data_IF_293076585499
#
_entry.id   IF_293076585499
#
_cell.length_a   1.000
_cell.length_b   1.000
_cell.length_c   1.000
_cell.angle_alpha   90.00
_cell.angle_beta   90.00
_cell.angle_gamma   90.00
#
_symmetry.space_group_name_H-M   'P 1'
#
loop_
_entity.id
_entity.type
_entity.pdbx_description
1 polymer ?
#
# COMPACT_ATOMS: atom_id res chain seq x y z
N UNK A 1 17.61 -1.28 7.57
CA UNK A 1 16.79 0.35 7.03
C UNK A 1 16.28 0.53 7.53
N UNK A 2 15.70 2.09 7.86
CA UNK A 2 14.46 1.69 8.56
C UNK A 2 13.17 1.95 8.07
N UNK A 3 12.04 1.60 8.77
CA UNK A 3 10.85 1.20 8.73
C UNK A 3 10.54 2.68 7.57
N UNK A 4 10.51 3.96 7.60
CA UNK A 4 10.25 4.80 6.97
C UNK A 4 10.66 4.97 5.49
N UNK A 5 11.98 4.37 5.38
CA UNK A 5 12.35 3.69 4.12
C UNK A 5 11.66 3.05 3.13
N UNK A 6 11.92 1.86 4.30
CA UNK A 6 10.79 0.52 3.99
C UNK A 6 9.63 0.97 2.92
N UNK A 7 8.76 2.04 4.14
CA UNK A 7 7.47 2.51 3.72
C UNK A 7 7.46 2.97 2.24
N UNK A 8 8.75 3.80 2.45
CA UNK A 8 8.34 4.76 1.07
C UNK A 8 8.26 3.92 -0.61
N UNK A 9 9.62 2.83 0.18
CA UNK A 9 9.84 1.83 -1.28
C UNK A 9 9.08 1.56 -1.84
N UNK A 10 8.06 0.61 -0.87
CA UNK A 10 6.69 -0.34 -0.76
C UNK A 10 5.74 0.54 -1.50
N UNK A 11 5.45 1.92 -0.88
CA UNK A 11 4.34 3.17 -2.11
C UNK A 11 5.15 3.41 -3.66
N UNK A 12 6.39 3.31 -4.14
CA UNK A 12 7.21 3.69 -4.58
C UNK A 12 6.95 2.82 -6.00
N UNK A 13 7.00 1.56 -5.55
CA UNK A 13 6.77 0.05 -6.48
C UNK A 13 5.44 0.13 -6.82
N UNK A 14 4.31 0.41 -5.58
CA UNK A 14 2.85 0.29 -5.60
C UNK A 14 2.63 1.42 -6.91
N UNK A 15 3.18 2.11 -7.29
CA UNK A 15 3.02 3.56 -7.79
C UNK A 15 3.13 3.31 -9.19
N UNK A 16 4.35 2.67 -9.21
CA UNK A 16 4.69 2.46 -10.47
C UNK A 16 4.50 1.48 -10.71
N UNK A 17 3.74 0.11 -10.42
CA UNK A 17 2.89 -0.83 -11.09
C UNK A 17 1.89 -0.22 -11.18
N UNK A 18 0.62 0.59 -10.65
CA UNK A 18 -0.39 1.30 -10.49
C UNK A 18 -0.49 2.32 -11.40
N UNK A 19 0.37 2.98 -11.96
CA UNK A 19 0.25 4.28 -12.60
C UNK A 19 -0.19 5.19 -11.85
N UNK A 20 0.24 5.30 -10.79
CA UNK A 20 -0.03 6.53 -9.65
C UNK A 20 0.79 6.80 -8.70
N UNK A 21 0.37 7.60 -8.11
CA UNK A 21 1.31 8.59 -7.37
C UNK A 21 1.54 8.00 -6.17
N UNK A 22 2.37 8.25 -4.61
CA UNK A 22 1.75 7.96 -3.68
C UNK A 22 1.34 8.94 -2.60
N UNK A 23 0.89 10.06 -3.22
CA UNK A 23 0.06 10.77 -2.59
C UNK A 23 -1.79 10.72 -3.04
N UNK A 24 -1.22 10.05 -4.12
CA UNK A 24 -2.80 9.63 -4.93
C UNK A 24 -2.96 8.09 -3.82
N UNK A 25 -2.49 7.25 -3.65
CA UNK A 25 -2.46 5.94 -2.83
C UNK A 25 -3.10 6.53 -1.67
N UNK A 26 -2.50 7.37 -0.84
CA UNK A 26 -2.51 7.69 0.71
C UNK A 26 -3.79 8.96 1.07
N UNK A 27 -4.40 9.02 -0.20
CA UNK A 27 -5.22 9.64 -0.54
C UNK A 27 -6.61 9.14 -0.12
N UNK A 28 -8.29 9.77 0.27
CA UNK A 28 -9.16 9.56 0.31
C UNK A 28 -9.92 9.45 -1.04
N UNK A 29 -9.42 9.81 -2.00
CA UNK A 29 -9.74 9.54 -3.16
C UNK A 29 -10.22 7.89 -3.99
N UNK A 30 -11.57 7.80 -4.96
CA UNK A 30 -12.47 6.98 -4.57
C UNK A 30 -12.09 6.24 -6.13
N UNK A 31 -11.87 6.71 -7.21
CA UNK A 31 -11.73 5.60 -8.03
C UNK A 31 -11.05 3.96 -8.17
N UNK A 32 -11.80 3.58 -8.68
CA UNK A 32 -11.19 1.98 -8.37
C UNK A 32 -9.58 1.73 -8.58
N UNK A 33 -9.36 2.22 -9.44
CA UNK A 33 -7.33 2.16 -9.41
C UNK A 33 -6.78 2.31 -8.14
N UNK A 34 -7.20 3.33 -7.74
CA UNK A 34 -7.08 4.18 -6.55
C UNK A 34 -6.87 3.09 -5.49
N UNK A 35 -7.86 2.31 -5.09
CA UNK A 35 -8.31 1.72 -4.39
C UNK A 35 -7.49 0.39 -4.11
N UNK A 36 -7.25 0.39 -5.51
CA UNK A 36 -6.95 -1.17 -5.54
C UNK A 36 -5.14 -1.05 -5.30
N UNK A 37 -5.20 0.57 -6.04
CA UNK A 37 -3.53 0.43 -5.48
C UNK A 37 -3.30 0.14 -3.59
N UNK A 38 -4.43 0.79 -3.01
CA UNK A 38 -4.06 1.11 -1.22
C UNK A 38 -4.13 -0.03 -0.58
N UNK A 39 -5.32 -0.82 -1.09
CA UNK A 39 -5.34 -2.50 -0.90
C UNK A 39 -4.07 -2.83 -1.48
N UNK A 40 -3.24 -2.93 -2.31
CA UNK A 40 -2.20 -3.87 -2.40
C UNK A 40 -0.98 -3.23 -1.52
N UNK A 41 -0.74 -1.67 -1.41
CA UNK A 41 -0.11 -1.37 -0.44
C UNK A 41 -0.02 -1.73 0.75
N UNK A 42 -1.32 -1.49 1.29
CA UNK A 42 -1.25 -2.30 2.47
C UNK A 42 -1.08 -3.51 3.02
N UNK A 43 -1.58 -4.38 1.87
CA UNK A 43 -1.32 -6.09 2.12
C UNK A 43 0.35 -6.73 2.37
N UNK A 44 1.08 -5.64 1.34
CA UNK A 44 2.45 -5.55 1.48
C UNK A 44 3.45 -4.72 2.37
N UNK A 45 2.62 -3.71 3.10
CA UNK A 45 3.23 -3.40 4.22
C UNK A 45 3.48 -3.60 5.77
N UNK A 46 1.52 -4.47 5.43
CA UNK A 46 1.16 -5.31 6.46
C UNK A 46 2.74 -6.71 6.92
N UNK A 47 3.07 -7.24 4.93
CA UNK A 47 3.72 -8.37 5.07
C UNK A 47 4.62 -7.95 5.72
N UNK A 48 5.87 -7.09 5.37
CA UNK A 48 6.91 -6.03 6.03
C UNK A 48 6.52 -5.98 7.59
N UNK A 49 6.07 -6.16 8.16
CA UNK A 49 6.22 -6.11 9.61
C UNK A 49 5.46 -4.85 10.12
N UNK A 50 4.51 -3.72 9.76
CA UNK A 50 4.00 -2.61 9.64
C UNK A 50 2.40 -3.12 10.22
N UNK A 51 2.16 -2.76 11.45
CA UNK A 51 0.97 -2.74 12.02
C UNK A 51 -0.04 -1.88 11.33
N UNK A 52 -1.44 -1.50 11.16
CA UNK A 52 -1.74 -0.52 10.87
C UNK A 52 -2.20 0.24 11.14
N UNK A 53 -2.24 0.63 12.29
CA UNK A 53 -1.57 1.93 13.18
C UNK A 53 -0.61 2.89 12.41
N UNK A 54 0.93 2.27 12.16
CA UNK A 54 1.77 2.38 11.75
C UNK A 54 1.58 2.92 10.76
N UNK A 55 1.17 2.02 9.83
CA UNK A 55 0.46 2.19 8.43
C UNK A 55 -0.16 4.15 8.11
N UNK A 56 -1.23 3.72 8.88
CA UNK A 56 -1.54 4.81 9.00
C UNK A 56 -1.06 5.87 9.66
N UNK A 57 0.06 6.24 10.36
CA UNK A 57 0.75 7.30 10.68
C UNK A 57 2.11 7.44 9.81
N UNK A 58 2.34 6.87 9.24
CA UNK A 58 3.53 6.67 7.82
C UNK A 58 2.63 7.39 6.96
N UNK A 59 1.52 6.65 6.80
CA UNK A 59 0.53 7.31 5.53
C UNK A 59 0.38 9.00 5.76
N UNK A 60 0.01 9.31 6.99
CA UNK A 60 -0.17 11.00 7.09
C UNK A 60 1.16 11.44 7.28
N UNK A 61 2.29 10.90 7.64
CA UNK A 61 3.89 11.77 7.78
C UNK A 61 4.45 11.74 6.23
N UNK A 62 4.30 11.16 5.44
CA UNK A 62 4.49 10.71 4.08
C UNK A 62 3.88 11.33 3.09
N UNK A 63 2.96 11.51 3.48
CA UNK A 63 1.77 12.19 1.99
C UNK A 63 0.80 12.61 2.72
N UNK A 64 0.86 12.90 3.76
CA UNK A 64 -0.74 13.90 4.50
C UNK A 64 -0.53 15.46 3.89
N UNK A 65 0.27 15.98 3.58
CA UNK A 65 0.50 17.42 2.68
C UNK A 65 -0.89 16.84 1.17
N UNK A 66 -0.72 16.08 0.34
CA UNK A 66 -1.69 15.21 -0.51
C UNK A 66 -3.05 15.18 -0.25
N UNK A 67 -2.92 13.97 0.44
CA UNK A 67 -3.86 13.26 0.82
C UNK A 67 -4.60 13.09 1.56
N UNK A 68 -4.60 13.92 2.80
CA UNK A 68 -5.69 14.40 3.82
C UNK A 68 -5.23 16.10 4.25
N UNK A 69 -6.44 16.42 3.05
CA UNK A 69 -6.76 17.38 2.93
C UNK A 69 -7.08 18.75 4.30
N UNK A 70 -7.59 17.84 5.08
CA UNK A 70 -7.97 18.20 6.26
C UNK A 70 -6.89 17.62 7.53
N UNK A 71 -6.19 17.65 6.87
CA UNK A 71 -4.99 17.36 8.34
C UNK A 71 -5.34 15.97 8.90
N UNK A 72 -6.06 14.89 8.38
CA UNK A 72 -6.70 14.46 9.49
C UNK A 72 -6.13 13.18 9.34
N UNK A 73 -5.96 11.85 9.77
CA UNK A 73 -5.20 10.99 9.50
C UNK A 73 -6.17 9.57 9.12
N UNK A 74 -5.85 8.81 8.33
CA UNK A 74 -6.20 7.76 7.67
C UNK A 74 -6.95 6.87 8.88
N UNK A 75 -7.84 6.30 9.36
CA UNK A 75 -8.42 5.45 10.54
C UNK A 75 -8.06 4.11 10.41
N UNK A 76 -7.33 3.50 11.27
CA UNK A 76 -6.58 2.40 11.39
C UNK A 76 -8.15 1.41 11.16
N UNK A 77 -8.96 1.49 10.97
CA UNK A 77 -10.00 0.52 10.78
C UNK A 77 -10.22 0.84 9.00
N UNK A 78 -10.23 1.83 8.55
CA UNK A 78 -10.18 2.05 7.04
C UNK A 78 -9.21 1.13 6.82
N UNK A 79 -7.69 1.11 7.29
CA UNK A 79 -6.91 0.08 6.69
C UNK A 79 -7.22 -1.26 6.75
N UNK A 80 -7.47 -1.48 8.12
CA UNK A 80 -8.20 -2.90 8.00
C UNK A 80 -8.97 -3.37 7.07
N UNK A 81 -9.63 -3.02 6.49
CA UNK A 81 -10.80 -3.14 5.44
C UNK A 81 -9.79 -2.95 4.09
N UNK A 82 -9.03 -2.05 3.72
CA UNK A 82 -8.46 -2.49 2.66
C UNK A 82 -7.51 -3.65 2.83
N UNK A 83 -6.88 -4.10 3.97
CA UNK A 83 -6.15 -5.56 3.97
C UNK A 83 -7.21 -6.74 3.63
N UNK A 84 -8.56 -6.61 4.48
CA UNK A 84 -9.23 -7.56 4.03
C UNK A 84 -9.87 -7.74 1.98
N UNK A 85 -9.78 -6.67 1.91
CA UNK A 85 -10.52 -6.67 0.38
C UNK A 85 -9.50 -7.25 -0.47
N UNK A 86 -8.18 -7.40 0.15
CA UNK A 86 -7.08 -8.14 -0.79
C UNK A 86 -7.56 -8.90 -1.21
N UNK A 87 -7.45 -9.88 -0.36
CA UNK A 87 -8.06 -11.43 -0.61
C UNK A 87 -9.32 -11.59 -1.84
N UNK A 88 -10.24 -10.91 -1.40
CA UNK A 88 -11.43 -10.77 -2.29
C UNK A 88 -11.02 -10.68 -3.71
N UNK A 89 -10.29 -9.13 -3.89
CA UNK A 89 -9.69 -8.72 -5.52
C UNK A 89 -8.91 -9.75 -5.56
N UNK A 90 -7.61 -10.28 -4.91
CA UNK A 90 -7.15 -11.07 -6.06
C UNK A 90 -7.85 -12.16 -6.09
N UNK A 91 -8.97 -12.56 -5.98
CA UNK A 91 -9.37 -13.80 -6.50
C UNK A 91 -10.57 -13.84 -7.59
N UNK A 92 -10.73 -12.15 -7.43
CA UNK A 92 -11.71 -11.89 -7.83
C UNK A 92 -11.64 -11.41 -9.53
N UNK A 93 -10.33 -10.92 -9.64
CA UNK A 93 -10.17 -9.78 -10.71
C UNK A 93 -8.53 -10.12 -11.02
N UNK A 94 -8.52 -10.40 -12.04
CA UNK A 94 -7.39 -10.74 -12.86
C UNK A 94 -6.59 -9.51 -12.75
N UNK A 95 -6.91 -8.30 -13.89
CA UNK A 95 -5.64 -7.40 -13.67
C UNK A 95 -5.39 -7.05 -11.76
N UNK A 96 -6.27 -6.88 -10.88
CA UNK A 96 -5.42 -7.14 -9.39
C UNK A 96 -4.76 -7.69 -9.42
N UNK A 97 -4.54 -9.12 -10.04
CA UNK A 97 -3.94 -10.65 -9.46
C UNK A 97 -2.62 -10.06 -9.83
N UNK A 98 -2.85 -9.58 -11.05
CA UNK A 98 -1.34 -9.28 -12.15
C UNK A 98 -0.40 -7.88 -11.11
N UNK A 99 -1.29 -7.21 -11.03
CA UNK A 99 -0.50 -6.23 -10.32
C UNK A 99 0.03 -6.20 -9.29
N UNK A 100 -0.46 -7.14 -8.47
CA UNK A 100 -0.34 -7.50 -7.16
C UNK A 100 0.79 -8.52 -7.39
N UNK A 101 0.92 -9.76 -8.54
CA UNK A 101 2.16 -10.40 -8.91
C UNK A 101 3.32 -9.44 -8.78
N UNK A 102 3.26 -8.39 -9.45
CA UNK A 102 4.28 -7.85 -10.52
C UNK A 102 5.21 -6.79 -8.93
N UNK A 103 4.08 -6.32 -7.96
CA UNK A 103 4.52 -5.87 -7.10
C UNK A 103 5.68 -6.98 -5.90
N UNK A 104 4.92 -7.97 -5.96
CA UNK A 104 5.55 -8.96 -5.16
C UNK A 104 6.85 -9.24 -5.77
N UNK A 105 6.69 -9.46 -7.32
CA UNK A 105 7.88 -9.86 -7.66
C UNK A 105 9.04 -8.76 -7.18
N UNK A 106 8.77 -7.61 -7.62
CA UNK A 106 9.77 -6.65 -7.60
C UNK A 106 10.22 -6.10 -6.21
N UNK A 107 9.25 -6.41 -5.37
CA UNK A 107 9.65 -6.13 -3.73
C UNK A 107 10.71 -7.49 -3.65
N UNK A 108 10.56 -8.66 -3.89
CA UNK A 108 11.31 -9.86 -3.36
C UNK A 108 12.54 -9.57 -4.16
N UNK A 109 12.90 -9.36 -5.31
CA UNK A 109 14.26 -9.41 -6.45
C UNK A 109 14.95 -8.40 -5.60
N UNK A 110 14.49 -6.81 -5.17
CA UNK A 110 15.06 -5.96 -4.74
C UNK A 110 15.11 -6.08 -3.25
N UNK A 111 14.34 -6.51 -2.14
CA UNK A 111 14.88 -6.86 -1.36
C UNK A 111 14.18 -8.36 -0.33
N UNK A 112 14.76 -9.22 -0.63
CA UNK A 112 14.38 -10.64 -1.09
C UNK A 112 13.95 -11.26 0.55
N UNK A 113 15.52 -10.81 1.42
CA UNK A 113 16.07 -10.81 2.72
C UNK A 113 14.54 -10.33 3.83
N UNK A 114 14.25 -9.06 3.40
CA UNK A 114 13.47 -8.37 3.87
C UNK A 114 12.01 -8.46 4.25
N UNK A 115 11.44 -9.30 2.56
CA UNK A 115 10.28 -9.62 2.39
C UNK A 115 10.07 -11.44 2.37
N UNK A 116 10.98 -11.87 2.91
CA UNK A 116 10.71 -13.24 2.64
C UNK A 116 9.23 -13.83 3.51
N UNK A 117 8.36 -13.40 3.58
CA UNK A 117 7.33 -13.80 3.80
C UNK A 117 5.92 -13.14 3.38
N UNK A 118 6.49 -12.67 2.20
CA UNK A 118 5.32 -12.10 1.27
C UNK A 118 4.91 -13.53 0.46
#
# INVERSE_FOLDING_TARGET
>A
MKKSDIFKRILAVVSDICECTPQQICSPAKPQRLVDARSIAVHFLHAAGFTFNEISDYSYECCYQAACAEGKKCKSKSIASLYVLYDQRYKENFSFRLMASEVKAILMEQYNQEFTNL
#
